data_IF_827114378406
#
_entry.id   IF_827114378406
#
_cell.length_a   1.000
_cell.length_b   1.000
_cell.length_c   1.000
_cell.angle_alpha   90.00
_cell.angle_beta   90.00
_cell.angle_gamma   90.00
#
_symmetry.space_group_name_H-M   'P 1'
#
loop_
_entity.id
_entity.type
_entity.pdbx_description
1 polymer ?
#
# COMPACT_ATOMS: atom_id res chain seq x y z
N UNK A 1 -25.25 -6.31 -22.11
CA UNK A 1 -23.60 -6.15 -21.50
C UNK A 1 -22.75 -4.89 -21.75
N UNK A 2 -22.99 -4.15 -20.85
CA UNK A 2 -22.13 -2.53 -21.62
C UNK A 2 -20.97 -2.40 -21.44
N UNK A 3 -19.88 -2.81 -22.61
CA UNK A 3 -18.55 -2.89 -22.42
C UNK A 3 -17.97 -1.51 -22.09
N UNK A 4 -17.45 -1.72 -20.51
CA UNK A 4 -16.33 -0.24 -20.16
C UNK A 4 -14.97 -0.02 -20.74
N UNK A 5 -14.86 1.25 -20.95
CA UNK A 5 -13.73 1.45 -21.84
C UNK A 5 -13.00 2.08 -21.02
N UNK A 6 -11.76 2.54 -20.26
CA UNK A 6 -10.35 3.35 -19.42
C UNK A 6 -9.60 3.50 -20.31
N UNK A 7 -9.26 5.27 -19.59
CA UNK A 7 -8.13 5.06 -20.54
C UNK A 7 -6.82 4.04 -19.39
N UNK A 8 -7.00 4.21 -18.38
CA UNK A 8 -6.44 3.69 -17.65
C UNK A 8 -6.48 2.39 -16.48
N UNK A 9 -6.47 1.54 -16.08
CA UNK A 9 -6.48 0.58 -15.08
C UNK A 9 -5.73 0.36 -13.96
N UNK A 10 -5.66 1.02 -12.71
CA UNK A 10 -4.92 1.34 -11.77
C UNK A 10 -5.23 -0.16 -10.80
N UNK A 11 -4.12 -1.21 -10.45
CA UNK A 11 -4.61 -2.30 -9.79
C UNK A 11 -4.00 -2.01 -7.87
N UNK A 12 -4.90 -2.11 -7.53
CA UNK A 12 -4.23 -1.87 -6.11
C UNK A 12 -4.94 -0.64 -5.33
N UNK A 13 -6.07 -0.25 -4.42
CA UNK A 13 -6.33 0.91 -3.48
C UNK A 13 -5.24 1.41 -3.07
N UNK A 14 -3.66 1.45 -3.01
CA UNK A 14 -2.56 1.41 -2.51
C UNK A 14 -3.03 3.62 -2.38
N UNK A 15 -1.67 3.66 -1.36
CA UNK A 15 -1.42 4.81 -1.22
C UNK A 15 -1.11 5.97 -2.95
N UNK A 16 -0.12 4.58 -3.50
CA UNK A 16 -0.15 5.40 -4.70
C UNK A 16 -0.62 5.16 -5.55
N UNK A 17 -1.12 4.05 -5.85
CA UNK A 17 -2.49 3.62 -6.91
C UNK A 17 -3.76 5.26 -6.99
N UNK A 18 -4.11 4.91 -5.86
CA UNK A 18 -4.85 6.11 -5.31
C UNK A 18 -4.64 7.89 -5.37
N UNK A 19 -3.41 8.22 -5.48
CA UNK A 19 -3.14 9.23 -5.86
C UNK A 19 -2.52 9.44 -7.41
N UNK A 20 -2.26 8.27 -8.02
CA UNK A 20 -2.66 8.28 -9.32
C UNK A 20 -4.06 8.81 -10.26
N UNK A 21 -4.46 7.82 -9.78
CA UNK A 21 -6.65 7.61 -9.83
C UNK A 21 -7.04 9.33 -9.67
N UNK A 22 -6.27 9.74 -8.81
CA UNK A 22 -7.41 11.27 -8.56
C UNK A 22 -6.01 12.23 -9.37
N UNK A 23 -5.22 12.01 -10.25
CA UNK A 23 -4.50 12.95 -11.02
C UNK A 23 -5.09 12.55 -12.09
N UNK A 24 -6.01 11.80 -12.65
CA UNK A 24 -6.31 10.86 -14.13
C UNK A 24 -7.51 11.22 -14.18
N UNK A 25 -7.40 11.11 -15.72
CA UNK A 25 -9.28 11.38 -16.15
C UNK A 25 -9.74 9.38 -16.63
N UNK A 26 -10.84 9.33 -16.95
CA UNK A 26 -11.41 7.90 -17.07
C UNK A 26 -10.56 6.85 -16.64
N UNK A 27 -10.39 6.97 -15.33
CA UNK A 27 -9.88 5.92 -14.93
C UNK A 27 -10.60 4.73 -14.08
N UNK A 28 -10.04 3.50 -13.86
CA UNK A 28 -10.73 2.36 -12.72
C UNK A 28 -9.73 2.09 -11.96
N UNK A 29 -9.83 1.89 -10.60
CA UNK A 29 -8.99 1.18 -9.90
C UNK A 29 -9.62 -0.07 -9.28
N UNK A 30 -8.54 -1.42 -9.26
CA UNK A 30 -9.75 -2.57 -8.76
C UNK A 30 -8.86 -2.97 -8.18
N UNK A 31 -9.46 -3.59 -6.83
CA UNK A 31 -8.78 -3.69 -5.33
C UNK A 31 -9.51 -5.45 -5.14
N UNK A 32 -8.39 -6.10 -4.89
CA UNK A 32 -9.01 -7.39 -4.28
C UNK A 32 -10.13 -7.22 -2.64
N UNK A 33 -8.85 -6.80 -2.46
CA UNK A 33 -9.25 -6.14 -1.09
C UNK A 33 -10.71 -5.42 -0.49
N UNK A 34 -10.96 -5.13 0.87
CA UNK A 34 -12.10 -4.17 0.93
C UNK A 34 -11.76 -2.94 1.26
N UNK A 35 -10.35 -2.51 1.33
CA UNK A 35 -9.34 -1.15 1.88
C UNK A 35 -8.55 -0.29 1.65
N UNK A 36 -8.51 0.66 1.17
CA UNK A 36 -7.89 1.23 0.67
C UNK A 36 -6.62 1.63 1.51
N UNK A 37 -5.27 1.73 0.97
CA UNK A 37 -4.09 1.43 1.99
C UNK A 37 -3.95 0.49 2.92
N UNK A 38 -4.21 -0.88 1.58
CA UNK A 38 -4.01 -1.87 2.53
C UNK A 38 -2.38 -2.58 2.97
N UNK A 39 -1.70 -1.59 1.72
CA UNK A 39 -0.15 -2.21 1.99
C UNK A 39 0.55 -1.56 3.38
N UNK A 40 0.18 -0.24 4.36
CA UNK A 40 0.60 0.48 4.96
C UNK A 40 -0.25 -0.29 6.17
N UNK A 41 -1.35 -0.31 6.25
CA UNK A 41 -2.69 -0.41 7.37
C UNK A 41 -2.28 -1.89 7.76
N UNK A 42 -2.87 -2.89 6.76
CA UNK A 42 -2.86 -4.06 7.46
C UNK A 42 -1.69 -5.01 7.83
N UNK A 43 -1.06 -4.32 7.24
CA UNK A 43 0.93 -4.71 7.09
C UNK A 43 1.16 -4.12 8.75
N UNK A 44 0.81 -2.75 9.17
CA UNK A 44 1.03 -1.85 10.25
C UNK A 44 2.79 -1.69 9.61
N UNK A 45 3.05 -1.57 8.68
CA UNK A 45 4.10 -0.67 7.86
C UNK A 45 4.53 0.46 8.60
N UNK A 46 5.52 0.75 9.41
CA UNK A 46 5.83 1.94 10.22
C UNK A 46 6.58 2.66 9.09
N UNK A 47 6.12 4.29 9.18
CA UNK A 47 6.83 4.78 8.16
C UNK A 47 7.58 5.50 8.43
N UNK A 48 8.75 5.82 7.91
CA UNK A 48 10.19 6.12 8.05
C UNK A 48 9.95 7.65 8.78
N UNK A 49 10.71 7.87 9.59
CA UNK A 49 10.46 9.43 9.86
C UNK A 49 11.19 10.53 8.95
N UNK A 50 11.43 9.95 7.93
CA UNK A 50 12.32 10.76 6.81
C UNK A 50 10.98 10.64 5.35
N UNK A 51 10.16 12.69 5.71
CA UNK A 51 8.97 12.77 5.17
C UNK A 51 10.10 13.32 4.29
N UNK A 52 9.89 12.97 2.71
CA UNK A 52 10.60 13.74 1.74
C UNK A 52 9.11 14.45 1.13
N UNK A 53 10.01 15.68 0.83
CA UNK A 53 8.85 16.80 0.85
C UNK A 53 8.38 16.48 -0.89
N UNK A 54 6.94 16.45 -0.59
CA UNK A 54 6.16 16.34 -2.15
C UNK A 54 7.18 16.82 -3.03
N UNK A 55 6.90 16.88 -4.32
CA UNK A 55 6.91 17.53 -5.17
C UNK A 55 5.89 18.02 -5.90
N UNK A 56 4.51 17.44 -5.97
CA UNK A 56 3.18 17.50 -7.08
C UNK A 56 2.88 18.39 -5.55
N UNK A 57 1.74 19.39 -6.56
CA UNK A 57 1.20 20.29 -5.61
C UNK A 57 0.39 19.63 -4.57
N UNK A 58 -0.74 18.44 -5.15
CA UNK A 58 -1.60 17.51 -4.75
C UNK A 58 -1.08 16.90 -3.30
N UNK A 59 0.26 16.06 -3.70
CA UNK A 59 1.18 15.65 -2.63
C UNK A 59 1.37 16.52 -1.83
N UNK A 60 1.72 17.99 -1.90
CA UNK A 60 1.96 18.59 -0.90
C UNK A 60 0.72 18.85 0.12
N UNK A 61 -0.75 19.04 -0.64
CA UNK A 61 -1.75 19.22 0.34
C UNK A 61 -1.87 17.88 0.87
N UNK A 62 -1.89 16.97 0.84
CA UNK A 62 -2.56 15.88 1.22
C UNK A 62 -1.15 15.40 2.50
N UNK A 63 -0.03 15.80 2.36
CA UNK A 63 0.88 15.97 3.38
C UNK A 63 0.53 17.08 4.59
N UNK A 64 0.39 18.24 4.08
CA UNK A 64 -0.44 19.53 5.00
C UNK A 64 -1.89 18.95 5.81
N UNK A 65 -2.77 18.30 4.85
CA UNK A 65 -3.67 17.50 5.48
C UNK A 65 -3.72 17.16 7.01
N UNK A 66 -2.42 15.57 6.70
CA UNK A 66 -1.74 14.38 7.19
C UNK A 66 -1.48 15.62 8.64
N UNK A 67 -0.73 16.19 8.75
CA UNK A 67 -0.56 17.11 9.49
C UNK A 67 -1.45 17.95 10.29
N UNK A 68 -2.20 18.72 9.79
CA UNK A 68 -3.59 19.92 10.51
C UNK A 68 -4.16 19.13 11.34
N UNK A 69 -4.16 17.43 10.93
CA UNK A 69 -5.19 16.37 12.12
C UNK A 69 -4.11 15.91 12.59
N UNK A 70 -2.86 16.10 13.02
CA UNK A 70 -2.22 15.46 13.64
C UNK A 70 -1.72 13.74 13.60
N UNK A 71 -1.50 13.65 12.42
CA UNK A 71 -1.40 12.27 12.06
C UNK A 71 0.56 12.39 11.77
N UNK A 72 0.80 13.31 12.05
CA UNK A 72 2.59 13.42 11.39
C UNK A 72 2.75 14.03 12.60
N UNK A 73 3.86 12.94 13.63
CA UNK A 73 4.92 13.16 14.55
C UNK A 73 5.61 13.87 14.82
N UNK A 74 6.32 14.45 15.46
CA UNK A 74 7.65 15.41 15.70
C UNK A 74 9.03 15.12 15.27
N UNK A 75 8.74 13.42 15.09
CA UNK A 75 9.89 13.23 14.18
C UNK A 75 9.81 12.84 12.42
N UNK A 76 8.28 13.36 12.16
CA UNK A 76 7.94 12.92 11.09
C UNK A 76 7.07 11.54 10.35
N UNK A 77 7.19 11.03 10.97
CA UNK A 77 6.65 9.39 11.04
C UNK A 77 4.78 9.36 10.92
N UNK A 78 4.53 9.06 10.20
CA UNK A 78 3.02 9.26 10.10
C UNK A 78 1.90 7.99 10.16
N UNK A 79 0.54 8.16 10.52
CA UNK A 79 0.04 7.14 11.12
C UNK A 79 -1.05 6.54 9.74
N UNK A 80 -0.70 4.91 9.31
CA UNK A 80 -1.21 4.69 8.37
C UNK A 80 -2.79 4.91 8.79
N UNK A 81 -3.60 4.14 9.27
CA UNK A 81 -4.59 3.74 9.81
C UNK A 81 -5.55 5.14 9.60
N UNK A 82 -5.50 5.74 10.54
CA UNK A 82 -6.24 7.47 10.39
C UNK A 82 -6.09 8.65 8.94
N UNK A 83 -5.04 7.71 8.06
CA UNK A 83 -4.13 8.69 6.66
C UNK A 83 -5.22 8.22 5.75
N UNK A 84 -6.12 6.80 5.64
CA UNK A 84 -6.63 5.93 4.88
C UNK A 84 -8.28 7.38 4.70
N UNK A 85 -8.78 7.88 6.00
CA UNK A 85 -9.93 8.90 5.75
C UNK A 85 -9.23 10.28 5.65
N UNK A 86 -8.48 10.19 5.26
CA UNK A 86 -8.06 12.10 4.86
C UNK A 86 -7.74 11.68 3.06
N UNK A 87 -7.42 10.25 2.77
CA UNK A 87 -7.51 9.40 1.32
C UNK A 87 -8.28 10.17 0.81
N UNK A 88 -9.69 9.23 1.81
CA UNK A 88 -11.05 9.24 1.41
C UNK A 88 -11.64 10.70 1.27
N UNK A 89 -11.03 11.29 1.76
CA UNK A 89 -12.35 12.80 1.76
C UNK A 89 -11.33 13.49 0.40
N UNK A 90 -10.64 13.03 -0.55
CA UNK A 90 -10.14 13.45 -1.42
C UNK A 90 -10.69 12.90 -2.87
N UNK A 91 -11.21 11.28 -2.35
CA UNK A 91 -11.45 10.57 -3.09
C UNK A 91 -12.89 10.66 -3.59
N UNK A 92 -13.79 11.33 -2.25
CA UNK A 92 -15.12 11.62 -2.56
C UNK A 92 -15.20 13.19 -3.63
N UNK A 93 -14.47 13.84 -3.47
CA UNK A 93 -14.58 15.30 -4.65
C UNK A 93 -14.19 14.70 -6.17
N UNK A 94 -14.14 13.52 -6.59
CA UNK A 94 -13.56 13.35 -7.81
C UNK A 94 -14.53 12.12 -7.90
N UNK A 95 -15.01 11.75 -9.05
CA UNK A 95 -15.81 10.55 -9.57
C UNK A 95 -14.90 9.63 -9.82
N UNK A 96 -14.29 8.73 -9.63
CA UNK A 96 -13.65 7.73 -10.20
C UNK A 96 -14.15 6.29 -9.76
N UNK A 97 -14.35 5.57 -10.47
CA UNK A 97 -14.81 3.96 -10.58
C UNK A 97 -13.51 3.59 -10.25
N UNK A 98 -14.21 2.99 -8.63
CA UNK A 98 -13.04 2.14 -7.53
C UNK A 98 -14.19 0.54 -7.77
N UNK A 99 -13.30 -0.48 -7.71
CA UNK A 99 -14.00 -1.79 -7.70
C UNK A 99 -13.40 -2.84 -6.74
N UNK A 100 -13.82 -2.57 -5.67
CA UNK A 100 -13.70 -2.90 -4.21
C UNK A 100 -14.03 -4.50 -4.35
N UNK A 101 -13.33 -5.42 -3.56
CA UNK A 101 -13.77 -7.05 -3.44
C UNK A 101 -13.64 -7.40 -4.90
N UNK A 102 -12.82 -7.09 -5.60
CA UNK A 102 -12.51 -7.35 -6.89
C UNK A 102 -11.18 -8.01 -7.33
N UNK A 103 -10.99 -9.18 -7.83
CA UNK A 103 -10.17 -10.00 -8.45
C UNK A 103 -9.75 -10.19 -9.77
N UNK A 104 -8.37 -9.65 -10.26
CA UNK A 104 -7.97 -9.22 -11.34
C UNK A 104 -7.90 -11.03 -11.81
N UNK A 105 -8.49 -12.06 -12.58
CA UNK A 105 -8.23 -13.57 -13.11
C UNK A 105 -7.82 -13.25 -14.64
N UNK A 106 -7.45 -12.55 -15.57
CA UNK A 106 -6.78 -12.52 -16.80
C UNK A 106 -6.54 -11.77 -17.53
N UNK A 107 -5.52 -10.97 -18.12
CA UNK A 107 -4.96 -9.70 -18.52
C UNK A 107 -4.58 -10.13 -19.94
N UNK A 108 -5.33 -9.51 -20.94
CA UNK A 108 -4.71 -10.20 -22.66
C UNK A 108 -4.82 -8.64 -22.98
N UNK A 109 -3.79 -8.26 -23.87
CA UNK A 109 -3.58 -7.72 -25.05
C UNK A 109 -4.29 -7.71 -26.11
N UNK A 110 -5.30 -7.01 -26.34
CA UNK A 110 -5.98 -7.12 -27.86
C UNK A 110 -6.27 -5.57 -28.37
N UNK A 111 -5.26 -5.86 -29.36
CA UNK A 111 -5.40 -4.32 -30.37
C UNK A 111 -4.69 -3.09 -29.39
N UNK A 112 -5.11 -2.13 -29.52
CA UNK A 112 -4.66 -1.13 -28.40
C UNK A 112 -5.25 -1.13 -27.23
N UNK A 113 -5.68 -2.06 -26.50
CA UNK A 113 -6.33 -2.46 -25.24
C UNK A 113 -5.63 -3.61 -24.37
N UNK A 114 -5.64 -3.49 -23.38
CA UNK A 114 -5.82 -4.73 -22.00
C UNK A 114 -7.34 -5.02 -21.92
N UNK A 115 -7.31 -6.37 -22.66
CA UNK A 115 -8.63 -6.74 -21.68
C UNK A 115 -8.28 -7.51 -20.93
N UNK A 116 -8.99 -7.18 -19.47
CA UNK A 116 -9.30 -7.16 -18.10
C UNK A 116 -10.22 -7.90 -17.53
N UNK A 117 -9.93 -9.38 -17.34
CA UNK A 117 -11.51 -10.43 -16.44
C UNK A 117 -10.99 -10.38 -15.06
N UNK A 118 -12.30 -9.76 -14.47
CA UNK A 118 -12.22 -9.47 -13.08
C UNK A 118 -13.52 -10.54 -12.94
N UNK A 119 -13.42 -11.26 -11.35
CA UNK A 119 -14.65 -11.64 -10.51
C UNK A 119 -14.42 -10.86 -9.23
N UNK A 120 -15.71 -10.80 -9.16
CA UNK A 120 -16.97 -10.15 -7.89
C UNK A 120 -18.09 -10.38 -7.72
N UNK A 121 -19.07 -10.12 -6.70
CA UNK A 121 -20.04 -11.22 -6.11
C UNK A 121 -20.80 -10.64 -6.91
N UNK A 122 -21.04 -10.00 -8.14
CA UNK A 122 -21.82 -10.73 -8.95
C UNK A 122 -21.31 -11.13 -10.46
N UNK A 123 -20.01 -11.95 -10.07
CA UNK A 123 -19.35 -12.95 -11.44
C UNK A 123 -18.31 -11.79 -12.03
N UNK A 124 -18.09 -12.60 -13.27
CA UNK A 124 -17.13 -12.27 -14.17
C UNK A 124 -17.62 -10.91 -14.78
N UNK A 125 -16.77 -9.86 -14.79
CA UNK A 125 -16.93 -8.93 -15.85
C UNK A 125 -15.34 -8.85 -16.81
N UNK A 126 -15.63 -7.89 -17.91
CA UNK A 126 -14.93 -7.85 -18.71
C UNK A 126 -14.46 -6.22 -18.63
N UNK A 127 -13.32 -5.23 -18.21
CA UNK A 127 -13.25 -4.32 -18.59
C UNK A 127 -11.93 -4.14 -19.57
N UNK A 128 -12.08 -3.37 -20.40
CA UNK A 128 -10.98 -2.71 -21.45
C UNK A 128 -9.99 -1.58 -20.88
N UNK A 129 -8.52 -1.28 -20.71
CA UNK A 129 -8.01 -0.05 -20.45
C UNK A 129 -7.34 0.00 -21.49
N UNK A 130 -6.66 1.09 -22.00
CA UNK A 130 -5.35 1.52 -22.63
C UNK A 130 -4.16 0.80 -22.31
N UNK A 131 -3.89 1.49 -20.74
CA UNK A 131 -3.16 1.18 -20.22
C UNK A 131 -2.99 0.45 -18.74
N UNK A 132 -1.92 0.01 -17.69
CA UNK A 132 -2.19 -0.55 -16.75
C UNK A 132 -1.02 0.01 -16.19
N UNK A 133 -2.10 0.53 -14.45
CA UNK A 133 -0.60 0.87 -13.28
C UNK A 133 -0.87 0.07 -12.57
N UNK A 134 -0.18 -1.14 -12.43
CA UNK A 134 0.04 -2.30 -11.16
C UNK A 134 0.54 -1.61 -10.19
N UNK A 135 0.22 -1.28 -8.88
CA UNK A 135 0.66 -0.46 -7.77
C UNK A 135 0.49 -1.38 -6.35
N UNK A 136 0.70 -2.52 -6.63
CA UNK A 136 -0.04 -3.83 -5.68
C UNK A 136 1.66 -4.29 -5.46
N UNK A 137 2.15 -4.93 -4.41
CA UNK A 137 3.29 -5.17 -3.55
C UNK A 137 3.72 -6.60 -4.60
N UNK A 138 3.21 -7.42 -4.80
CA UNK A 138 3.83 -8.79 -5.85
C UNK A 138 3.08 -8.50 -6.82
N UNK A 139 2.92 -7.85 -7.45
CA UNK A 139 2.13 -7.43 -9.18
C UNK A 139 1.32 -8.34 -9.12
N UNK A 140 0.46 -8.14 -9.93
CA UNK A 140 -0.95 -8.70 -10.97
C UNK A 140 -0.57 -8.89 -12.36
N UNK A 141 -0.90 -10.29 -12.67
CA UNK A 141 -0.38 -10.74 -13.83
C UNK A 141 0.94 -10.94 -14.70
N UNK A 142 1.92 -10.94 -13.67
CA UNK A 142 3.08 -10.55 -14.20
C UNK A 142 4.43 -11.20 -13.16
N UNK A 143 5.59 -11.71 -13.11
CA UNK A 143 6.03 -12.60 -12.14
C UNK A 143 7.42 -11.38 -12.17
N UNK A 144 6.84 -10.46 -12.44
CA UNK A 144 8.30 -9.20 -12.13
C UNK A 144 8.60 -9.15 -10.74
N UNK A 145 8.13 -9.41 -9.61
CA UNK A 145 7.96 -8.86 -8.45
C UNK A 145 9.31 -10.09 -7.45
N UNK A 146 8.99 -11.22 -8.39
CA UNK A 146 10.20 -11.80 -7.88
C UNK A 146 11.73 -11.39 -8.10
N UNK A 147 12.42 -11.16 -7.09
CA UNK A 147 13.72 -10.53 -7.39
C UNK A 147 14.03 -9.05 -7.07
N UNK A 148 12.74 -8.34 -6.33
CA UNK A 148 12.29 -6.42 -5.81
C UNK A 148 12.62 -6.80 -4.23
N UNK A 149 11.87 -7.99 -4.04
CA UNK A 149 12.09 -8.12 -2.49
C UNK A 149 12.98 -8.48 -1.56
N UNK A 150 13.76 -7.51 -0.81
CA UNK A 150 14.46 -7.80 0.23
C UNK A 150 14.33 -8.19 1.59
N UNK A 151 13.32 -8.09 1.81
CA UNK A 151 13.05 -9.12 3.40
C UNK A 151 11.19 -8.71 3.32
N UNK A 152 11.05 -9.65 3.83
CA UNK A 152 9.52 -9.88 4.18
C UNK A 152 9.60 -9.94 5.64
N UNK A 153 8.36 -8.77 6.63
CA UNK A 153 8.27 -8.55 8.09
C UNK A 153 6.71 -8.56 8.42
N UNK A 154 6.91 -9.17 9.15
CA UNK A 154 5.41 -9.86 9.73
C UNK A 154 5.54 -8.80 10.76
N UNK A 155 5.01 -7.35 11.02
CA UNK A 155 4.83 -6.63 12.34
C UNK A 155 3.30 -6.57 13.47
N UNK A 156 3.94 -6.10 14.35
CA UNK A 156 3.22 -6.56 15.33
C UNK A 156 2.56 -5.48 16.77
N UNK A 157 1.54 -4.94 16.72
CA UNK A 157 1.51 -3.88 17.70
C UNK A 157 1.85 -4.38 19.49
N UNK A 158 2.62 -3.55 19.91
CA UNK A 158 3.16 -3.92 21.32
C UNK A 158 2.85 -2.88 22.36
N UNK A 159 2.16 -3.55 23.49
CA UNK A 159 2.09 -2.48 25.08
C UNK A 159 3.31 -2.53 25.37
N UNK A 160 3.95 -1.42 25.76
CA UNK A 160 4.55 -1.08 27.04
C UNK A 160 4.09 0.61 27.89
N UNK A 161 3.62 0.83 29.03
CA UNK A 161 3.86 2.34 29.52
C UNK A 161 4.87 2.60 30.01
N UNK A 162 5.85 2.38 30.32
CA UNK A 162 7.02 2.03 31.14
C UNK A 162 8.31 2.58 29.97
N UNK A 163 8.23 1.89 28.31
CA UNK A 163 9.11 2.24 27.65
C UNK A 163 10.10 0.88 27.57
N UNK A 164 10.60 0.71 26.50
CA UNK A 164 11.92 -0.16 26.87
C UNK A 164 12.29 -0.18 25.31
N UNK A 165 14.00 -0.77 25.51
CA UNK A 165 14.66 -1.39 24.24
C UNK A 165 14.55 -2.54 23.68
N UNK A 166 14.48 -3.04 22.55
CA UNK A 166 14.44 -4.00 22.34
C UNK A 166 14.51 -4.16 20.10
N UNK A 167 15.44 -5.05 19.90
CA UNK A 167 15.94 -5.02 18.69
C UNK A 167 14.41 -5.42 17.78
N UNK A 168 14.61 -4.81 16.80
CA UNK A 168 13.13 -4.41 16.26
C UNK A 168 11.56 -4.26 16.35
N UNK A 169 12.10 -3.25 17.84
CA UNK A 169 11.04 -2.55 18.28
C UNK A 169 11.28 -0.82 17.79
N UNK A 170 10.03 -0.45 17.16
CA UNK A 170 10.19 1.14 16.74
C UNK A 170 9.24 1.57 17.68
N UNK A 171 9.30 2.93 17.90
CA UNK A 171 8.56 3.61 18.98
C UNK A 171 7.21 4.32 18.05
N UNK A 172 6.07 3.81 18.41
CA UNK A 172 4.89 4.27 17.76
C UNK A 172 4.39 5.30 19.06
N UNK A 173 3.94 6.50 17.90
CA UNK A 173 3.84 7.50 18.58
C UNK A 173 2.58 7.86 19.68
N UNK A 174 2.11 7.05 20.00
CA UNK A 174 0.98 7.11 20.90
C UNK A 174 1.27 6.14 22.14
N UNK A 175 1.35 7.04 23.57
CA UNK A 175 1.21 6.16 25.14
C UNK A 175 1.41 4.83 25.28
N UNK A 176 2.79 4.79 24.90
CA UNK A 176 3.16 3.09 24.80
C UNK A 176 2.82 1.81 24.16
N UNK A 177 2.64 2.51 22.99
CA UNK A 177 2.14 1.86 21.53
C UNK A 177 3.76 1.32 20.93
N UNK A 178 4.12 0.43 20.29
CA UNK A 178 5.02 0.20 19.94
C UNK A 178 5.27 -0.61 18.61
N UNK A 179 5.80 -0.09 17.42
CA UNK A 179 5.69 -1.70 16.46
C UNK A 179 6.81 -2.69 16.66
N UNK A 180 6.43 -3.72 16.52
CA UNK A 180 7.65 -4.63 16.85
C UNK A 180 7.49 -5.39 15.52
N UNK A 181 9.12 -5.28 14.49
CA UNK A 181 9.35 -6.19 12.87
C UNK A 181 9.67 -7.54 13.30
N UNK A 182 9.59 -8.42 12.77
CA UNK A 182 9.80 -9.95 13.10
C UNK A 182 10.14 -10.38 11.38
N UNK A 183 11.49 -9.72 10.83
CA UNK A 183 11.94 -10.62 9.65
C UNK A 183 11.89 -12.01 9.68
N UNK A 184 11.39 -12.46 8.35
CA UNK A 184 11.23 -13.18 7.86
C UNK A 184 11.27 -13.60 6.38
N UNK A 185 11.81 -15.25 6.39
CA UNK A 185 12.27 -15.64 5.24
C UNK A 185 10.86 -15.38 4.23
N UNK A 186 11.44 -15.52 2.57
CA UNK A 186 10.22 -15.06 1.60
C UNK A 186 8.96 -16.22 1.50
N UNK A 187 9.28 -17.64 1.92
CA UNK A 187 8.46 -18.37 1.96
C UNK A 187 7.92 -18.74 3.08
N UNK A 188 8.41 -17.91 3.99
CA UNK A 188 7.56 -18.25 5.45
C UNK A 188 6.03 -18.16 5.17
N UNK A 189 5.55 -19.13 5.66
CA UNK A 189 4.03 -18.50 5.72
C UNK A 189 3.50 -17.39 7.00
N UNK A 190 2.21 -17.00 7.06
CA UNK A 190 1.87 -15.89 7.69
C UNK A 190 1.72 -16.83 8.98
N UNK A 191 0.94 -18.20 9.25
CA UNK A 191 0.78 -19.47 10.24
C UNK A 191 1.78 -19.46 10.89
N UNK A 192 3.19 -19.59 10.42
CA UNK A 192 5.20 -20.14 10.68
C UNK A 192 5.40 -18.86 11.10
N UNK A 193 5.30 -17.59 10.56
CA UNK A 193 5.31 -16.55 10.87
C UNK A 193 4.81 -15.66 12.58
N UNK A 194 3.56 -15.93 12.75
CA UNK A 194 2.77 -15.56 13.96
C UNK A 194 3.76 -16.62 14.71
N UNK A 195 3.51 -18.12 14.24
CA UNK A 195 4.29 -18.96 15.75
C UNK A 195 5.22 -18.23 15.94
N UNK A 196 6.21 -17.84 15.06
CA UNK A 196 7.78 -17.50 15.71
C UNK A 196 7.72 -16.51 16.74
N UNK A 197 6.73 -15.44 16.09
CA UNK A 197 6.37 -13.99 17.30
C UNK A 197 5.77 -14.75 18.56
N UNK A 198 5.08 -15.50 18.55
CA UNK A 198 4.17 -15.76 19.81
C UNK A 198 5.82 -16.81 20.13
N UNK A 199 6.09 -17.55 19.88
CA UNK A 199 7.76 -18.62 20.31
C UNK A 199 8.88 -17.15 21.29
N UNK A 200 8.33 -15.72 20.84
CA UNK A 200 9.24 -14.84 21.82
C UNK A 200 8.53 -14.47 22.97
N UNK A 201 7.36 -14.69 23.19
CA UNK A 201 6.43 -14.60 24.18
C UNK A 201 7.52 -14.50 26.19
N UNK A 202 7.88 -15.05 26.17
CA UNK A 202 9.10 -15.20 27.21
C UNK A 202 9.98 -13.53 27.05
N UNK A 203 10.50 -13.76 26.06
CA UNK A 203 11.69 -12.45 26.08
C UNK A 203 10.82 -10.59 26.05
N UNK A 204 9.40 -11.09 25.53
CA UNK A 204 8.54 -10.04 25.77
C UNK A 204 8.04 -9.66 26.84
N UNK A 205 7.60 -10.84 27.71
CA UNK A 205 7.53 -10.46 29.18
C UNK A 205 8.38 -9.94 30.03
N UNK A 206 10.19 -10.31 29.99
CA UNK A 206 10.79 -9.90 30.52
C UNK A 206 11.15 -8.52 30.00
N UNK A 207 10.53 -7.97 28.84
CA UNK A 207 10.63 -6.50 28.64
C UNK A 207 9.70 -5.88 28.94
N UNK A 208 8.62 -6.04 29.82
CA UNK A 208 6.67 -5.93 30.15
C UNK A 208 6.44 -5.55 29.02
N UNK A 209 6.55 -6.17 27.72
CA UNK A 209 5.78 -5.64 26.26
C UNK A 209 4.97 -7.13 26.51
N UNK A 210 3.68 -6.57 26.30
CA UNK A 210 2.75 -7.04 25.22
C UNK A 210 1.70 -7.43 24.04
N UNK A 211 1.96 -8.21 23.59
CA UNK A 211 0.91 -8.40 21.96
C UNK A 211 -0.15 -8.01 21.94
N UNK A 212 -0.48 -6.33 21.44
CA UNK A 212 -1.87 -6.36 20.89
C UNK A 212 -2.29 -6.46 20.17
N UNK A 213 -1.90 -6.33 18.95
CA UNK A 213 -2.25 -7.11 17.93
C UNK A 213 -0.89 -7.83 16.45
N UNK A 214 -1.52 -8.17 16.02
CA UNK A 214 -0.89 -8.75 14.77
C UNK A 214 -0.97 -7.93 13.54
N UNK A 215 0.12 -8.29 12.72
CA UNK A 215 -0.81 -7.91 11.30
C UNK A 215 -0.97 -8.78 10.87
N UNK A 216 -2.35 -8.24 9.63
CA UNK A 216 -3.50 -9.37 8.44
C UNK A 216 -2.14 -9.53 7.72
N UNK A 217 -1.45 -9.10 7.16
CA UNK A 217 -0.94 -8.92 6.08
C UNK A 217 0.81 -8.48 6.02
N UNK A 218 1.59 -9.14 5.51
CA UNK A 218 2.92 -8.58 5.76
C UNK A 218 3.74 -7.53 4.91
N UNK A 219 4.06 -7.07 5.68
CA UNK A 219 5.28 -5.94 4.51
C UNK A 219 6.02 -6.14 4.31
N UNK A 220 6.87 -5.66 2.97
CA UNK A 220 7.76 -6.06 2.37
C UNK A 220 8.41 -4.70 2.41
N UNK A 221 10.27 -5.27 2.40
CA UNK A 221 11.26 -4.13 2.03
C UNK A 221 11.65 -4.07 0.67
N UNK A 222 11.74 -3.30 -0.12
CA UNK A 222 12.04 -3.03 -1.37
C UNK A 222 12.40 -1.98 -1.34
N UNK A 223 13.38 -1.67 -2.76
CA UNK A 223 13.56 -0.47 -2.92
C UNK A 223 12.85 0.31 -4.03
N UNK A 224 12.45 1.44 -4.05
CA UNK A 224 11.65 2.31 -5.55
C UNK A 224 12.20 2.28 -6.98
N UNK A 225 11.17 1.04 -7.66
CA UNK A 225 11.31 0.79 -8.74
C UNK A 225 10.02 1.09 -9.81
N UNK A 226 10.56 1.52 -10.96
CA UNK A 226 9.28 1.07 -12.11
C UNK A 226 10.10 0.41 -13.06
N UNK A 227 8.47 -0.72 -13.36
CA UNK A 227 9.56 -1.58 -14.13
C UNK A 227 7.82 -1.92 -15.37
N UNK A 228 8.45 -1.40 -16.64
CA UNK A 228 7.87 -1.67 -17.72
C UNK A 228 7.85 -3.22 -17.82
N UNK A 229 6.17 -3.73 -17.48
CA UNK A 229 6.01 -5.45 -17.67
C UNK A 229 5.79 -5.52 -19.11
N UNK A 230 5.26 -4.79 -19.85
CA UNK A 230 4.59 -4.54 -21.76
C UNK A 230 4.44 -3.41 -21.89
N UNK A 231 4.61 -2.99 -23.11
CA UNK A 231 4.16 -2.06 -23.67
C UNK A 231 2.60 -1.42 -22.88
N UNK A 232 2.78 0.20 -22.25
CA UNK A 232 1.40 0.67 -21.87
C UNK A 232 1.00 -0.35 -20.43
N UNK A 233 1.88 -1.35 -20.06
CA UNK A 233 1.67 -1.60 -18.44
C UNK A 233 3.40 -1.68 -17.60
N UNK A 234 3.03 -1.22 -16.66
CA UNK A 234 3.80 -0.81 -15.75
C UNK A 234 3.35 -0.61 -14.15
N UNK A 235 4.76 -1.58 -13.63
CA UNK A 235 4.61 -1.91 -12.17
C UNK A 235 5.54 -1.25 -11.23
N UNK A 236 4.75 -0.33 -10.56
CA UNK A 236 5.66 0.68 -9.41
C UNK A 236 4.73 0.06 -8.12
N UNK A 237 5.32 -0.62 -6.61
CA UNK A 237 4.84 -1.15 -5.93
C UNK A 237 4.74 0.16 -4.81
N UNK A 238 3.27 0.34 -4.42
CA UNK A 238 3.42 1.39 -3.39
C UNK A 238 4.33 0.96 -2.01
N UNK A 239 4.36 -0.33 -1.86
CA UNK A 239 5.43 -0.66 -0.09
C UNK A 239 6.39 0.00 -0.65
N UNK A 240 7.10 0.44 -1.76
CA UNK A 240 8.84 0.21 -1.56
C UNK A 240 8.81 1.73 -1.44
N UNK A 241 8.09 2.55 -1.33
CA UNK A 241 7.98 4.29 -0.37
C UNK A 241 8.50 4.09 1.03
N UNK A 242 9.01 4.89 1.78
CA UNK A 242 9.55 5.08 3.23
C UNK A 242 7.99 5.33 3.75
N UNK A 243 7.45 5.78 3.25
CA UNK A 243 6.00 6.14 3.62
C UNK A 243 5.17 6.58 2.83
N UNK A 244 3.69 6.26 3.27
CA UNK A 244 2.78 6.68 2.68
C UNK A 244 2.30 7.72 1.84
N UNK A 245 2.91 9.26 2.10
CA UNK A 245 2.70 10.23 1.38
C UNK A 245 3.87 10.27 0.28
N UNK A 246 4.78 10.27 0.77
CA UNK A 246 5.51 9.60 -0.78
C UNK A 246 5.33 9.19 -1.77
N UNK A 247 4.92 7.70 -1.15
CA UNK A 247 4.04 6.76 -2.45
C UNK A 247 2.80 7.43 -2.89
N UNK A 248 2.09 8.24 -2.02
CA UNK A 248 0.90 9.19 -3.06
C UNK A 248 1.52 10.60 -3.66
N UNK A 249 2.39 11.18 -3.33
CA UNK A 249 2.87 12.05 -4.36
C UNK A 249 3.81 11.60 -5.64
N UNK A 250 3.82 10.27 -5.19
CA UNK A 250 4.78 9.27 -6.90
C UNK A 250 3.57 9.15 -7.42
N UNK A 251 2.73 8.18 -7.06
CA UNK A 251 1.48 8.21 -7.62
C UNK A 251 1.15 9.85 -8.60
N UNK A 252 0.96 10.43 -8.30
CA UNK A 252 0.49 11.95 -8.48
C UNK A 252 1.33 12.43 -9.85
N UNK A 253 2.79 12.06 -9.45
CA UNK A 253 3.85 12.26 -9.99
C UNK A 253 3.36 11.79 -11.73
N UNK A 254 3.75 10.26 -11.31
CA UNK A 254 3.34 9.22 -12.86
C UNK A 254 2.45 10.17 -13.58
N UNK A 255 0.73 10.52 -12.95
CA UNK A 255 0.15 10.52 -13.43
C UNK A 255 0.34 11.63 -13.85
N UNK A 256 1.14 12.74 -13.84
CA UNK A 256 1.57 14.16 -14.17
C UNK A 256 2.43 13.71 -15.88
N UNK A 257 3.11 12.96 -15.59
CA UNK A 257 4.47 12.45 -17.02
C UNK A 257 3.11 11.90 -17.47
N UNK A 258 2.53 11.24 -17.43
CA UNK A 258 1.95 10.69 -18.47
C UNK A 258 0.78 10.98 -18.91
N UNK A 259 0.98 12.43 -18.92
CA UNK A 259 0.01 13.67 -19.67
C UNK A 259 1.06 14.79 -20.44
N UNK A 260 1.95 14.61 -19.91
CA UNK A 260 2.76 15.46 -20.67
C UNK A 260 3.56 14.59 -22.28
#
# INVERSE_FOLDING_TARGET
>A
MVQKFYDTAVFGTTFLGLGAALSMENVVVIEKGGLFGAEFVNSYKVCAPKVVEPKTELGKEFLEDLKRRGLVSEAGEIYPAPAVYVLSSYLKQKSIDILLMTEVTDIKKVDNYYKIMVYHSNGFETIYAKRILDTTTLGIGHDTAGGYEKQKLLNAIMYNPDGCELEGLSFNVQNGLYTYTLPVDLDTSRYDAVEMLCGMEQVFAEKHLQISSIASDFAYSMEPCRVDVREQFVWIPSTAYANLAEAFDMGVQFAEEERA
#
